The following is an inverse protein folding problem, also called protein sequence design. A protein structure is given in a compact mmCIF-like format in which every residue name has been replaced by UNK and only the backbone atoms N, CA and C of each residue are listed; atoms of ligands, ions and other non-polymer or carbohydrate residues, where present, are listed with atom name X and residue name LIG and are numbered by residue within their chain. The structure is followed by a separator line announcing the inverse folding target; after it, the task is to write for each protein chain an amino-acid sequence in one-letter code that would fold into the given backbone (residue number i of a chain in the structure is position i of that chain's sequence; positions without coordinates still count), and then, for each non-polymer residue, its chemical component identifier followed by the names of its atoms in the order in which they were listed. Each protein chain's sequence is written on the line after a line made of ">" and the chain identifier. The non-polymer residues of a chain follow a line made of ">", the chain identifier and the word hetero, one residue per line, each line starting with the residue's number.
data_IF_444571883444
#
_entry.id   IF_444571883444
#
_cell.length_a   1.000
_cell.length_b   1.000
_cell.length_c   1.000
_cell.angle_alpha   90.00
_cell.angle_beta   90.00
_cell.angle_gamma   90.00
#
_symmetry.space_group_name_H-M   'P 1'
#
loop_
_entity.id
_entity.type
_entity.pdbx_description
1 polymer ?
#
# COMPACT_ATOMS: atom_id res chain seq x y z
N UNK A 1 19.44 28.58 -36.60
CA UNK A 1 18.53 27.98 -35.36
C UNK A 1 19.36 28.12 -33.83
N UNK A 2 19.04 28.93 -33.20
CA UNK A 2 20.01 28.97 -31.51
C UNK A 2 19.30 27.72 -30.78
N UNK A 3 20.49 27.67 -30.04
CA UNK A 3 20.26 26.42 -28.96
C UNK A 3 18.80 26.92 -28.08
N UNK A 4 18.28 28.23 -28.03
CA UNK A 4 17.07 28.56 -27.30
C UNK A 4 15.93 27.96 -28.16
N UNK A 5 16.11 28.36 -29.31
CA UNK A 5 14.75 27.50 -30.31
C UNK A 5 14.94 25.93 -29.92
N UNK A 6 15.76 25.36 -30.04
CA UNK A 6 16.03 23.82 -30.01
C UNK A 6 15.48 23.52 -29.01
N UNK A 7 16.05 24.25 -27.61
CA UNK A 7 15.87 23.84 -26.51
C UNK A 7 13.70 24.15 -26.08
N UNK A 8 13.26 25.21 -27.01
CA UNK A 8 12.10 25.32 -26.63
C UNK A 8 11.17 24.23 -27.54
N UNK A 9 11.95 23.39 -28.60
CA UNK A 9 11.10 22.97 -29.90
C UNK A 9 11.54 21.48 -28.96
N UNK A 10 12.38 20.74 -28.07
CA UNK A 10 12.42 19.49 -27.30
C UNK A 10 11.19 20.01 -25.88
N UNK A 11 11.35 21.27 -25.42
CA UNK A 11 9.99 21.22 -24.14
C UNK A 11 8.90 21.15 -24.95
N UNK A 12 8.55 21.53 -26.63
CA UNK A 12 6.91 21.28 -27.15
C UNK A 12 6.82 19.67 -27.45
N UNK A 13 7.75 19.06 -28.07
CA UNK A 13 8.02 17.91 -27.93
C UNK A 13 7.63 16.77 -26.79
N UNK A 14 7.88 17.59 -25.56
CA UNK A 14 7.96 16.53 -24.44
C UNK A 14 6.58 17.28 -23.94
N UNK A 15 6.04 17.92 -24.11
CA UNK A 15 4.76 18.56 -23.36
C UNK A 15 3.72 17.46 -24.36
N UNK A 16 4.26 17.58 -25.74
CA UNK A 16 3.11 16.99 -26.54
C UNK A 16 3.21 15.48 -26.28
N UNK A 17 4.13 14.43 -25.70
CA UNK A 17 3.92 13.48 -25.22
C UNK A 17 3.61 13.25 -24.17
N UNK A 18 3.35 14.04 -23.22
CA UNK A 18 2.79 13.97 -22.04
C UNK A 18 1.15 13.81 -22.32
N UNK A 19 0.61 14.98 -22.75
CA UNK A 19 -0.40 14.79 -23.87
C UNK A 19 -1.47 13.56 -23.97
N UNK A 20 -0.37 13.01 -25.36
CA UNK A 20 -0.80 11.82 -25.62
C UNK A 20 -0.87 10.81 -24.79
N UNK A 21 -0.09 10.24 -23.94
CA UNK A 21 -0.12 9.17 -22.83
C UNK A 21 -1.33 9.72 -22.03
N UNK A 22 -1.79 10.31 -21.60
CA UNK A 22 -3.55 10.40 -21.45
C UNK A 22 -4.41 9.80 -22.34
N UNK A 23 -4.53 10.70 -23.36
CA UNK A 23 -5.05 10.74 -24.40
C UNK A 23 -5.07 9.03 -25.19
N UNK A 24 -4.04 8.57 -25.08
CA UNK A 24 -4.12 7.27 -25.31
C UNK A 24 -5.13 6.30 -24.22
N UNK A 25 -4.64 6.40 -22.67
CA UNK A 25 -5.16 6.21 -21.72
C UNK A 25 -6.87 6.21 -21.60
N UNK A 26 -7.58 7.81 -22.28
CA UNK A 26 -9.03 7.24 -22.51
C UNK A 26 -9.24 6.53 -23.94
N UNK A 27 -8.89 6.45 -24.93
CA UNK A 27 -8.81 5.35 -25.85
C UNK A 27 -8.93 4.17 -25.93
N UNK A 28 -7.97 3.80 -24.92
CA UNK A 28 -7.90 2.00 -24.28
C UNK A 28 -8.54 2.14 -23.75
N UNK A 29 -9.35 2.95 -22.67
CA UNK A 29 -10.65 2.95 -21.97
C UNK A 29 -11.83 2.74 -23.11
N UNK A 30 -11.86 3.52 -24.17
CA UNK A 30 -13.42 3.05 -25.04
C UNK A 30 -13.29 1.67 -25.27
N UNK A 31 -11.96 1.65 -26.06
CA UNK A 31 -11.81 0.61 -26.88
C UNK A 31 -11.91 -1.03 -25.98
N UNK A 32 -11.83 -0.81 -24.56
CA UNK A 32 -12.30 -1.81 -24.22
C UNK A 32 -13.65 -1.98 -23.48
N UNK A 33 -14.09 -0.62 -22.93
CA UNK A 33 -15.50 -0.78 -22.79
C UNK A 33 -16.59 -0.76 -23.55
N UNK A 34 -16.56 -0.67 -25.21
CA UNK A 34 -17.27 -0.62 -25.72
C UNK A 34 -16.99 -1.94 -26.78
N UNK A 35 -16.23 -2.85 -26.08
CA UNK A 35 -15.66 -3.96 -26.97
C UNK A 35 -15.23 -3.72 -28.36
N UNK A 36 -14.38 -2.61 -28.60
CA UNK A 36 -14.27 -2.88 -30.45
C UNK A 36 -13.01 -3.62 -30.78
N UNK A 37 -12.61 -4.36 -29.70
CA UNK A 37 -11.21 -5.54 -29.97
C UNK A 37 -12.17 -6.69 -30.74
N UNK A 38 -13.47 -6.71 -30.44
CA UNK A 38 -13.88 -8.42 -30.62
C UNK A 38 -13.91 -8.65 -32.00
N UNK A 39 -13.68 -7.96 -33.00
CA UNK A 39 -13.48 -7.97 -34.33
C UNK A 39 -12.41 -8.80 -35.08
N UNK A 40 -11.32 -8.18 -34.33
CA UNK A 40 -10.04 -9.24 -34.63
C UNK A 40 -9.47 -9.96 -33.33
N UNK A 41 -9.76 -10.13 -32.20
CA UNK A 41 -9.25 -10.23 -30.55
C UNK A 41 -10.41 -11.18 -30.00
N UNK A 42 -10.24 -12.30 -29.50
CA UNK A 42 -11.33 -12.97 -28.38
C UNK A 42 -11.28 -12.00 -26.71
N UNK A 43 -10.41 -11.11 -26.75
CA UNK A 43 -10.11 -10.69 -25.09
C UNK A 43 -9.58 -9.15 -25.31
N UNK A 44 -9.74 -8.05 -24.78
CA UNK A 44 -8.51 -7.11 -25.17
C UNK A 44 -7.73 -7.39 -24.29
N UNK A 45 -7.14 -8.13 -23.40
CA UNK A 45 -6.14 -8.56 -23.25
C UNK A 45 -4.92 -9.29 -24.57
N UNK A 46 -5.97 -10.39 -25.16
CA UNK A 46 -5.11 -10.53 -26.22
C UNK A 46 -4.68 -9.37 -27.15
N UNK A 47 -5.52 -8.18 -27.68
CA UNK A 47 -5.43 -7.21 -28.24
C UNK A 47 -4.08 -6.51 -27.63
N UNK A 48 -4.12 -6.41 -26.27
CA UNK A 48 -2.60 -5.90 -25.82
C UNK A 48 -1.72 -6.81 -26.43
N UNK A 49 -1.94 -7.78 -26.18
CA UNK A 49 -0.64 -8.55 -27.13
C UNK A 49 -0.20 -8.95 -28.52
N UNK A 50 -1.07 -8.51 -29.09
CA UNK A 50 -1.64 -8.61 -30.83
C UNK A 50 0.54 -7.76 -31.48
N UNK A 51 0.25 -8.14 -32.32
CA UNK A 51 1.64 -7.40 -33.20
C UNK A 51 1.30 -5.96 -33.76
N UNK A 52 0.03 -5.72 -33.78
CA UNK A 52 -0.01 -4.24 -34.00
C UNK A 52 0.01 -2.98 -32.74
N UNK A 53 -0.02 -3.79 -31.76
CA UNK A 53 0.12 -3.07 -30.15
C UNK A 53 1.05 -2.91 -29.85
N UNK A 54 1.94 -1.65 -29.82
CA UNK A 54 3.22 -0.92 -29.68
C UNK A 54 3.08 -1.01 -28.29
N UNK A 55 2.78 -0.89 -27.65
CA UNK A 55 2.80 -0.49 -25.45
C UNK A 55 2.91 -1.73 -25.27
N UNK A 56 3.66 -2.27 -24.63
CA UNK A 56 3.16 -3.40 -23.37
C UNK A 56 1.85 -3.47 -23.00
N UNK A 57 1.31 -4.79 -22.37
CA UNK A 57 0.08 -4.94 -21.86
C UNK A 57 0.31 -3.93 -20.29
N UNK A 58 1.09 -3.95 -19.48
CA UNK A 58 1.70 -3.19 -18.35
C UNK A 58 1.43 -1.88 -18.33
N UNK A 59 1.88 -1.63 -19.49
CA UNK A 59 2.00 0.25 -20.06
C UNK A 59 0.40 0.75 -20.37
N UNK A 60 -0.06 -0.09 -21.34
CA UNK A 60 -1.35 0.29 -21.29
C UNK A 60 -2.24 0.61 -20.16
N UNK A 61 -2.23 -0.82 -19.37
CA UNK A 61 -3.42 -0.25 -17.81
C UNK A 61 -3.04 0.52 -17.48
N UNK A 62 -1.61 0.64 -17.00
CA UNK A 62 -0.97 1.71 -16.06
C UNK A 62 -1.77 3.20 -17.02
N UNK A 63 -1.85 3.49 -18.29
CA UNK A 63 -2.39 4.84 -18.98
C UNK A 63 -3.79 5.10 -18.75
N UNK A 64 -4.31 3.87 -18.86
CA UNK A 64 -5.92 3.57 -18.57
C UNK A 64 -6.04 3.99 -16.86
N UNK A 65 -5.29 3.66 -15.76
CA UNK A 65 -5.31 4.25 -14.76
C UNK A 65 -5.07 5.48 -14.22
N UNK A 66 -4.06 5.99 -15.04
CA UNK A 66 -3.72 7.59 -15.23
C UNK A 66 -4.89 8.58 -15.78
N UNK A 67 -5.33 7.96 -16.65
CA UNK A 67 -6.46 8.71 -17.32
C UNK A 67 -7.82 8.40 -16.13
N UNK A 68 -8.23 7.47 -15.81
CA UNK A 68 -9.22 7.70 -14.87
C UNK A 68 -8.93 8.45 -13.69
N UNK A 69 -7.99 7.77 -13.17
CA UNK A 69 -7.50 9.57 -11.76
C UNK A 69 -7.47 11.02 -12.75
N UNK A 70 -6.74 10.98 -13.25
CA UNK A 70 -6.46 12.39 -13.87
C UNK A 70 -6.94 13.00 -14.77
N UNK A 71 -7.75 12.21 -15.87
CA UNK A 71 -7.85 12.37 -17.20
C UNK A 71 -9.05 14.00 -16.96
N UNK A 72 -9.93 13.98 -16.36
CA UNK A 72 -10.84 14.93 -16.26
C UNK A 72 -9.85 16.39 -15.34
N UNK A 73 -8.79 16.46 -14.56
CA UNK A 73 -8.34 17.19 -13.82
C UNK A 73 -6.59 17.26 -14.56
N UNK A 74 -6.48 17.84 -15.43
CA UNK A 74 -5.17 18.30 -16.11
C UNK A 74 -4.11 19.63 -15.90
N UNK A 75 -4.70 20.41 -14.56
CA UNK A 75 -4.21 21.99 -14.53
C UNK A 75 -3.19 21.54 -13.28
N UNK A 76 -3.82 20.91 -12.27
CA UNK A 76 -2.59 20.30 -10.85
C UNK A 76 -1.52 18.93 -11.25
N UNK A 77 -1.76 18.42 -12.54
CA UNK A 77 -0.77 17.45 -13.08
C UNK A 77 -0.14 18.10 -14.22
N UNK A 78 -0.37 19.35 -14.55
CA UNK A 78 0.48 20.08 -15.55
C UNK A 78 1.85 19.78 -15.44
N UNK A 79 2.96 19.56 -16.38
CA UNK A 79 4.49 19.61 -16.27
C UNK A 79 4.79 18.23 -15.33
N UNK A 80 3.85 17.41 -14.63
CA UNK A 80 4.36 16.07 -14.47
C UNK A 80 4.84 14.81 -15.71
N UNK A 81 6.03 13.93 -15.58
CA UNK A 81 6.03 13.41 -16.26
C UNK A 81 4.56 11.67 -16.18
N UNK A 82 4.62 10.98 -17.24
CA UNK A 82 3.80 10.16 -17.03
C UNK A 82 4.03 8.85 -16.22
N UNK A 83 5.17 8.63 -15.83
CA UNK A 83 6.32 7.98 -14.95
C UNK A 83 5.76 8.31 -13.52
N UNK A 84 5.99 9.73 -12.95
CA UNK A 84 5.28 9.83 -11.66
C UNK A 84 3.75 10.39 -11.41
N UNK A 85 3.13 10.13 -12.91
CA UNK A 85 1.35 9.94 -12.40
C UNK A 85 1.33 8.87 -12.45
N UNK A 86 2.31 7.59 -13.03
CA UNK A 86 2.11 6.09 -12.68
C UNK A 86 2.24 5.96 -10.89
N UNK A 87 3.37 6.64 -10.46
CA UNK A 87 3.34 6.44 -8.84
C UNK A 87 2.20 6.70 -8.40
N UNK A 88 1.70 8.16 -8.70
CA UNK A 88 0.30 8.51 -7.93
C UNK A 88 -0.70 7.77 -7.79
N UNK A 89 -1.13 7.11 -9.18
CA UNK A 89 -2.22 6.41 -8.97
C UNK A 89 -2.33 4.59 -7.94
N UNK A 90 -1.01 4.69 -7.56
CA UNK A 90 -0.85 3.71 -6.47
C UNK A 90 -1.07 4.13 -5.09
N UNK A 91 -1.55 5.39 -4.94
CA UNK A 91 -2.10 5.89 -3.79
C UNK A 91 -3.64 6.05 -3.50
N UNK A 92 -4.06 5.43 -2.96
CA UNK A 92 -6.04 5.52 -2.93
C UNK A 92 -6.72 6.54 -2.23
N UNK A 93 -6.08 7.05 -1.34
CA UNK A 93 -7.01 8.03 -0.71
C UNK A 93 -6.29 9.53 -1.44
N UNK A 94 -7.49 10.18 -2.14
CA UNK A 94 -7.68 11.25 -2.62
C UNK A 94 -7.03 12.33 -2.09
N UNK A 95 -6.76 12.90 -0.70
CA UNK A 95 -6.56 13.50 -0.17
C UNK A 95 -4.93 13.67 0.24
N UNK A 96 -4.17 12.72 0.52
CA UNK A 96 -2.79 12.25 0.44
C UNK A 96 -2.39 12.19 -0.78
N UNK A 97 -3.25 11.64 -1.83
CA UNK A 97 -2.56 11.82 -3.39
C UNK A 97 -2.67 13.39 -3.82
N UNK A 98 -3.52 14.16 -3.29
CA UNK A 98 -3.56 15.70 -3.65
C UNK A 98 -1.97 16.22 -3.25
N UNK A 99 -2.18 15.68 -2.05
CA UNK A 99 -0.29 16.81 -1.52
C UNK A 99 0.71 15.89 -2.09
N UNK A 100 0.47 15.00 -2.31
CA UNK A 100 1.79 13.79 -3.17
C UNK A 100 1.80 14.31 -4.87
N UNK A 101 0.67 15.40 -5.44
CA UNK A 101 0.70 15.74 -6.79
C UNK A 101 1.33 16.97 -6.40
N UNK A 102 1.45 18.00 -5.38
CA UNK A 102 1.93 19.44 -5.35
C UNK A 102 3.44 18.87 -5.04
N UNK A 103 3.63 18.01 -3.89
CA UNK A 103 5.45 17.72 -3.89
C UNK A 103 5.94 16.58 -5.30
N UNK A 104 5.29 16.35 -6.11
CA UNK A 104 5.46 15.89 -7.19
C UNK A 104 6.60 16.84 -8.17
N UNK A 105 5.93 17.87 -8.04
CA UNK A 105 6.10 19.43 -9.17
C UNK A 105 7.78 19.27 -8.80
N UNK A 106 8.86 19.43 -7.47
CA UNK A 106 9.53 18.79 -7.44
C UNK A 106 10.65 17.53 -6.90
N UNK A 107 9.82 17.28 -6.80
CA UNK A 107 10.22 15.68 -6.42
C UNK A 107 10.96 14.94 -7.96
N UNK A 108 12.27 14.17 -7.73
CA UNK A 108 12.05 13.64 -8.65
C UNK A 108 11.31 12.16 -8.63
N UNK A 109 11.62 11.32 -9.35
CA UNK A 109 10.54 10.38 -9.70
C UNK A 109 10.66 9.13 -8.43
N UNK A 110 12.28 9.08 -8.11
CA UNK A 110 12.74 8.09 -6.87
C UNK A 110 11.93 8.38 -5.50
N UNK A 111 12.21 9.83 -5.75
CA UNK A 111 11.99 10.54 -4.27
C UNK A 111 10.31 10.62 -4.04
N UNK A 112 9.84 11.10 -5.31
CA UNK A 112 8.25 9.97 -4.96
C UNK A 112 7.63 9.32 -4.74
N UNK A 113 8.51 7.79 -5.22
CA UNK A 113 8.04 6.36 -5.27
C UNK A 113 8.60 5.96 -3.72
N UNK A 114 9.28 6.32 -3.43
CA UNK A 114 9.42 6.85 -1.60
C UNK A 114 8.59 7.11 -0.86
N UNK A 115 7.98 8.26 -0.81
CA UNK A 115 6.90 8.80 -0.49
C UNK A 115 5.55 7.81 -0.66
N UNK A 116 5.31 7.71 -1.57
CA UNK A 116 4.28 6.55 -1.93
C UNK A 116 3.95 5.85 -1.40
N UNK A 117 5.95 4.83 -0.98
CA UNK A 117 6.00 3.69 -0.60
C UNK A 117 5.95 3.76 0.87
N UNK A 118 5.22 5.05 1.93
CA UNK A 118 5.28 5.06 2.67
C UNK A 118 3.97 5.15 3.16
N UNK A 119 3.27 5.78 2.30
CA UNK A 119 1.88 5.88 2.55
C UNK A 119 1.68 4.27 2.17
N UNK A 120 1.65 3.48 1.55
CA UNK A 120 1.22 2.08 1.07
C UNK A 120 1.61 1.56 2.34
N UNK A 121 2.62 1.93 2.67
CA UNK A 121 3.24 0.88 4.08
C UNK A 121 1.88 1.24 5.64
N UNK A 122 1.74 2.42 5.72
CA UNK A 122 0.82 2.94 6.44
C UNK A 122 -0.65 2.80 6.39
N UNK A 123 -0.81 2.50 5.35
CA UNK A 123 -2.05 2.09 4.83
C UNK A 123 -2.19 0.55 5.67
N UNK A 124 -1.44 -0.25 4.81
CA UNK A 124 -1.37 -1.76 5.19
C UNK A 124 -1.62 -1.73 6.79
N UNK A 125 -0.50 -0.93 7.57
CA UNK A 125 -0.60 -1.03 8.87
C UNK A 125 -1.69 -0.85 9.56
N UNK A 126 -1.96 0.45 9.26
CA UNK A 126 -3.99 0.81 9.44
C UNK A 126 -4.35 -0.56 9.56
N UNK A 127 -5.00 -1.09 8.17
CA UNK A 127 -5.87 -2.36 7.61
C UNK A 127 -5.53 -3.71 8.79
N UNK A 128 -3.86 -3.64 9.13
CA UNK A 128 -3.52 -4.74 10.20
C UNK A 128 -3.88 -4.53 11.24
N UNK A 129 -3.94 -2.81 11.99
CA UNK A 129 -4.32 -2.83 13.24
C UNK A 129 -6.17 -2.80 13.37
N UNK A 130 -6.78 -2.55 12.33
CA UNK A 130 -8.13 -2.62 12.12
C UNK A 130 -8.82 -4.03 12.22
N UNK A 131 -7.93 -4.89 11.37
CA UNK A 131 -7.93 -6.29 11.42
C UNK A 131 -8.21 -6.77 12.40
N UNK A 132 -6.86 -6.97 13.31
CA UNK A 132 -6.47 -6.87 14.66
C UNK A 132 -7.90 -6.77 16.02
N UNK A 133 -7.53 -5.58 15.99
CA UNK A 133 -8.93 -4.36 16.38
C UNK A 133 -10.50 -5.62 16.80
N UNK A 134 -10.68 -5.79 15.36
CA UNK A 134 -11.96 -6.64 14.75
C UNK A 134 -12.32 -7.94 15.53
N UNK A 135 -10.76 -8.41 15.22
CA UNK A 135 -10.66 -10.40 15.72
C UNK A 135 -10.20 -10.24 16.87
N UNK A 136 -10.15 -9.22 17.83
CA UNK A 136 -10.09 -9.50 19.28
C UNK A 136 -11.53 -8.83 19.54
N UNK A 137 -12.08 -8.57 18.63
CA UNK A 137 -13.77 -7.91 19.53
C UNK A 137 -14.73 -9.13 19.49
N UNK A 138 -14.11 -9.88 18.10
CA UNK A 138 -15.31 -11.16 18.37
C UNK A 138 -14.66 -12.28 19.30
N UNK A 139 -14.08 -11.80 20.38
CA UNK A 139 -13.26 -13.00 20.79
C UNK A 139 -13.48 -12.04 22.65
N UNK A 140 -13.92 -11.25 22.63
CA UNK A 140 -14.71 -10.31 24.13
C UNK A 140 -15.95 -11.95 24.08
N UNK A 141 -16.59 -12.88 23.96
CA UNK A 141 -17.74 -13.18 24.43
C UNK A 141 -17.18 -13.18 26.14
N UNK A 142 -17.78 -12.25 27.09
CA UNK A 142 -17.23 -12.11 28.47
C UNK A 142 -17.56 -13.90 28.99
N UNK A 143 -16.34 -14.01 29.25
CA UNK A 143 -16.51 -15.36 30.30
C UNK A 143 -16.60 -14.71 31.82
N UNK A 144 -17.02 -15.24 32.45
CA UNK A 144 -16.97 -14.90 33.95
C UNK A 144 -15.89 -15.17 34.68
N UNK A 145 -15.52 -16.43 34.18
CA UNK A 145 -14.25 -17.08 34.24
C UNK A 145 -13.03 -16.15 33.93
N UNK A 146 -12.24 -15.52 35.49
CA UNK A 146 -11.12 -14.76 35.21
C UNK A 146 -9.87 -15.77 34.64
N UNK A 147 -9.66 -17.17 34.70
CA UNK A 147 -9.05 -17.62 33.94
C UNK A 147 -8.80 -17.92 32.84
N UNK A 148 -9.83 -19.01 32.26
CA UNK A 148 -10.22 -18.44 30.62
C UNK A 148 -9.89 -17.21 30.17
N UNK A 149 -10.34 -16.00 30.62
CA UNK A 149 -9.95 -14.68 30.47
C UNK A 149 -8.33 -14.48 30.27
N UNK A 150 -7.58 -15.06 30.88
CA UNK A 150 -6.40 -14.92 31.06
C UNK A 150 -5.66 -15.45 30.47
N UNK A 151 -6.13 -17.07 29.97
CA UNK A 151 -5.70 -17.70 28.74
C UNK A 151 -5.64 -17.53 27.31
N UNK A 152 -6.88 -16.77 27.10
CA UNK A 152 -7.38 -15.71 26.05
C UNK A 152 -5.93 -14.65 25.60
N UNK A 153 -6.12 -14.09 26.36
CA UNK A 153 -5.14 -13.12 26.39
C UNK A 153 -3.79 -13.32 26.05
N UNK A 154 -3.19 -14.93 26.52
CA UNK A 154 -1.79 -14.76 26.70
C UNK A 154 -1.83 -15.38 25.03
N UNK A 155 -2.79 -15.95 24.61
CA UNK A 155 -2.65 -16.66 23.64
C UNK A 155 -2.62 -15.72 22.28
N UNK A 156 -3.45 -14.59 22.18
CA UNK A 156 -3.45 -13.48 21.65
C UNK A 156 -2.12 -12.75 21.48
N UNK A 157 -1.10 -11.99 22.81
CA UNK A 157 -0.20 -11.55 23.07
C UNK A 157 1.09 -12.89 22.37
N UNK A 158 0.65 -14.16 22.27
CA UNK A 158 1.92 -14.71 21.48
C UNK A 158 1.79 -15.14 20.09
N UNK A 159 0.59 -14.89 19.32
CA UNK A 159 -0.07 -14.76 17.87
C UNK A 159 0.60 -13.20 17.58
N UNK A 160 0.44 -12.35 18.27
CA UNK A 160 0.86 -10.79 17.79
C UNK A 160 2.49 -11.03 18.13
N UNK A 161 3.08 -11.38 19.08
CA UNK A 161 4.41 -11.88 19.16
C UNK A 161 4.95 -12.10 17.53
N UNK A 162 4.42 -13.56 17.49
CA UNK A 162 4.90 -14.26 15.78
C UNK A 162 4.54 -13.58 14.78
N UNK A 163 3.91 -12.71 14.88
CA UNK A 163 2.99 -12.00 13.55
C UNK A 163 3.93 -10.72 13.65
N UNK A 164 4.45 -10.14 14.66
CA UNK A 164 5.17 -8.98 14.12
C UNK A 164 4.33 -7.79 14.25
N UNK A 165 2.85 -8.34 14.80
CA UNK A 165 1.97 -7.07 14.47
C UNK A 165 1.26 -5.61 14.94
N UNK A 166 2.78 -5.51 15.71
CA UNK A 166 2.73 -4.54 16.94
C UNK A 166 3.89 -3.63 16.93
N UNK A 167 4.46 -2.70 16.81
CA UNK A 167 5.52 -1.66 17.30
C UNK A 167 5.61 -2.05 18.96
N UNK A 168 6.59 -2.73 19.26
CA UNK A 168 7.58 -3.01 20.66
C UNK A 168 7.29 -2.48 21.81
N UNK A 169 7.04 -1.31 21.36
CA UNK A 169 6.85 -0.65 22.41
C UNK A 169 5.32 -1.13 23.10
N UNK A 170 4.12 -1.12 22.05
CA UNK A 170 2.89 -0.91 22.22
C UNK A 170 2.89 -2.78 23.08
N UNK A 171 3.80 -3.50 22.39
CA UNK A 171 3.67 -5.24 22.90
C UNK A 171 3.98 -4.97 24.44
N UNK A 172 5.48 -4.79 24.55
CA UNK A 172 5.45 -4.63 25.74
C UNK A 172 4.53 -4.23 26.94
N UNK A 173 4.47 -2.94 26.81
CA UNK A 173 3.13 -2.53 27.28
C UNK A 173 2.27 -3.36 28.00
N UNK A 174 1.58 -4.35 26.65
CA UNK A 174 0.46 -4.98 26.78
C UNK A 174 1.37 -6.47 27.27
N UNK A 175 2.02 -6.85 27.25
CA UNK A 175 3.02 -7.92 27.61
C UNK A 175 2.63 -8.07 29.42
N UNK A 176 3.74 -6.79 30.24
CA UNK A 176 3.56 -6.28 31.34
C UNK A 176 1.81 -6.61 32.04
N UNK A 177 0.69 -5.68 31.80
CA UNK A 177 -0.23 -5.36 31.86
C UNK A 177 -0.93 -7.26 32.13
N UNK A 178 -0.76 -8.14 31.02
CA UNK A 178 -0.96 -9.61 30.91
C UNK A 178 -0.38 -10.31 32.26
N UNK A 179 1.53 -10.19 32.57
CA UNK A 179 1.98 -10.28 33.10
C UNK A 179 1.66 -10.23 34.53
N UNK A 180 1.28 -8.69 34.86
CA UNK A 180 0.86 -8.30 36.28
C UNK A 180 -0.60 -9.28 36.94
N UNK A 181 -1.42 -8.99 35.63
CA UNK A 181 -2.68 -9.79 35.91
C UNK A 181 -2.73 -11.62 35.97
N UNK A 182 -2.17 -12.39 35.55
CA UNK A 182 -1.74 -13.44 35.60
C UNK A 182 -0.93 -13.82 36.58
N UNK A 183 -0.58 -13.55 37.94
CA UNK A 183 -0.01 -13.38 39.04
C UNK A 183 -1.07 -13.55 40.22
N UNK A 184 -2.34 -13.56 39.83
CA UNK A 184 -2.75 -14.15 40.65
C UNK A 184 -3.53 -15.72 40.49
N UNK A 185 -3.19 -16.79 39.40
CA UNK A 185 -3.05 -17.93 38.93
C UNK A 185 -2.25 -18.89 38.95
N UNK A 186 -2.30 -19.99 39.54
CA UNK A 186 -1.35 -20.92 39.63
C UNK A 186 -1.42 -21.86 38.95
N UNK A 187 -2.44 -21.66 37.98
CA UNK A 187 -2.50 -22.89 36.58
C UNK A 187 -1.15 -22.75 35.83
N UNK A 188 -1.21 -24.60 35.48
CA UNK A 188 -0.18 -25.17 34.42
C UNK A 188 0.10 -24.80 33.19
N UNK A 189 -1.08 -24.03 32.52
CA UNK A 189 -0.90 -23.33 31.29
C UNK A 189 -0.59 -21.84 31.31
N UNK A 190 -0.81 -21.25 32.28
CA UNK A 190 -0.51 -19.89 32.72
C UNK A 190 0.93 -19.83 32.78
N UNK A 191 1.22 -21.12 33.46
CA UNK A 191 2.80 -20.87 33.49
C UNK A 191 3.70 -21.25 32.26
N UNK A 192 3.23 -22.38 31.53
CA UNK A 192 3.67 -22.30 30.13
C UNK A 192 4.12 -22.29 29.59
N UNK A 193 2.16 -20.82 29.10
CA UNK A 193 2.52 -19.38 28.18
C UNK A 193 3.45 -18.29 29.08
N UNK A 194 3.70 -18.11 30.21
CA UNK A 194 4.75 -17.05 30.56
C UNK A 194 5.91 -17.91 29.72
N UNK A 195 6.09 -18.77 30.07
CA UNK A 195 7.51 -19.39 29.52
C UNK A 195 7.97 -19.43 28.17
N UNK A 196 6.89 -19.64 27.45
CA UNK A 196 6.62 -19.49 25.82
C UNK A 196 6.80 -18.33 25.63
N UNK A 197 6.01 -17.43 25.57
CA UNK A 197 6.33 -15.74 25.90
C UNK A 197 7.02 -15.26 25.86
N UNK A 198 8.00 -15.47 27.04
CA UNK A 198 9.23 -15.23 27.34
C UNK A 198 10.50 -15.46 26.34
N UNK A 199 10.33 -16.36 26.06
CA UNK A 199 11.05 -17.06 24.72
C UNK A 199 10.97 -16.23 23.38
N UNK A 200 9.82 -15.97 22.90
CA UNK A 200 9.71 -15.55 22.20
C UNK A 200 9.90 -14.47 22.01
N UNK A 201 10.10 -13.25 22.83
CA UNK A 201 9.77 -12.07 23.16
C UNK A 201 11.38 -12.03 23.06
N UNK A 202 12.29 -12.38 24.07
CA UNK A 202 13.47 -12.91 24.06
C UNK A 202 14.50 -12.55 22.59
N UNK A 203 13.61 -13.67 21.61
CA UNK A 203 14.09 -13.82 20.08
C UNK A 203 14.05 -12.24 19.47
N UNK A 204 12.51 -11.74 19.39
CA UNK A 204 12.80 -10.30 18.98
C UNK A 204 13.31 -9.16 19.45
N UNK A 205 13.32 -9.37 20.84
CA UNK A 205 14.51 -8.19 21.37
C UNK A 205 16.22 -8.21 20.66
N UNK A 206 16.37 -9.80 20.31
CA UNK A 206 17.89 -9.96 20.05
C UNK A 206 18.08 -9.38 18.59
N UNK A 207 16.86 -9.69 17.60
CA UNK A 207 16.65 -9.34 16.35
C UNK A 207 17.07 -7.71 16.15
N UNK A 208 16.43 -6.71 17.08
CA UNK A 208 16.36 -5.43 17.16
C UNK A 208 17.74 -4.80 17.31
N UNK A 209 18.70 -5.63 18.11
CA UNK A 209 19.97 -5.21 18.59
C UNK A 209 20.94 -5.13 17.61
N UNK A 210 20.87 -6.16 16.63
CA UNK A 210 21.45 -6.49 15.60
C UNK A 210 21.51 -6.07 14.23
N UNK A 211 20.79 -4.50 14.49
CA UNK A 211 19.64 -3.79 13.11
C UNK A 211 20.62 -2.11 13.64
#
# INVERSE_FOLDING_TARGET
>A
MSLKEKTNLIKSYSTAVKSNFIKIGKVLIEIRDKKLFNENYPSFTQYLIGADFQFTRDMAYKLMDVYKEFGEDNKKIEGLGITKLVELTYVKDKEVREELIEKAQTLTRDELRKEVKKVKEEDLFKQIKRKSQRENQDVYVESDDPLAKCKRQAQNILQDIQRLAYPINDMETRLNKWIEFSKKFKDKDIMQFKKTIDIEWKKIRTIKKSK
#
